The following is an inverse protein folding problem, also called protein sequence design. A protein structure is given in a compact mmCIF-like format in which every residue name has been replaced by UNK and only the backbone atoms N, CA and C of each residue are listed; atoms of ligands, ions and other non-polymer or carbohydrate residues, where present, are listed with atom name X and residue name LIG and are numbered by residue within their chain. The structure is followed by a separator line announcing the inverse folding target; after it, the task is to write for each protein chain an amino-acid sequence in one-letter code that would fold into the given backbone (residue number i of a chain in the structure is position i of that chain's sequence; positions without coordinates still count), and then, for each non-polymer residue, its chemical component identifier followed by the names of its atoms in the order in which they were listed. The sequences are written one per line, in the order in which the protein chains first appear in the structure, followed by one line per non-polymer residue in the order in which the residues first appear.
data_IF_250450915625
#
_entry.id   IF_250450915625
#
_cell.length_a   1.000
_cell.length_b   1.000
_cell.length_c   1.000
_cell.angle_alpha   90.00
_cell.angle_beta   90.00
_cell.angle_gamma   90.00
#
_symmetry.space_group_name_H-M   'P 1'
#
loop_
_entity.id
_entity.type
_entity.pdbx_description
1 polymer ?
#
# COMPACT_ATOMS: atom_id res chain seq x y z
N UNK A 1 54.60 7.08 -44.17
CA UNK A 1 56.14 7.07 -43.60
C UNK A 1 56.42 8.63 -44.30
N UNK A 2 57.65 8.19 -42.51
CA UNK A 2 58.62 9.46 -42.46
C UNK A 2 57.32 11.18 -41.86
N UNK A 3 57.17 11.11 -40.93
CA UNK A 3 58.54 11.19 -39.40
C UNK A 3 58.90 12.44 -39.08
N UNK A 4 58.61 13.29 -38.33
CA UNK A 4 59.67 14.50 -37.24
C UNK A 4 60.14 15.66 -38.89
N UNK A 5 59.65 16.78 -37.69
CA UNK A 5 60.06 17.57 -36.40
C UNK A 5 60.37 19.06 -36.88
N UNK A 6 60.03 19.94 -36.11
CA UNK A 6 60.48 21.25 -35.74
C UNK A 6 61.04 22.50 -36.71
N UNK A 7 60.59 23.37 -36.33
CA UNK A 7 61.28 24.80 -35.66
C UNK A 7 60.41 25.91 -36.40
N UNK A 8 60.21 26.66 -35.72
CA UNK A 8 59.69 28.59 -35.42
C UNK A 8 60.01 29.73 -36.80
N UNK A 9 59.16 30.28 -36.90
CA UNK A 9 59.32 31.59 -36.75
C UNK A 9 57.64 32.43 -37.21
N UNK A 10 57.52 33.61 -36.52
CA UNK A 10 56.89 33.90 -36.34
C UNK A 10 56.07 35.12 -37.33
N UNK A 11 54.33 35.20 -37.26
CA UNK A 11 54.59 36.76 -37.64
C UNK A 11 52.96 37.55 -36.73
N UNK A 12 53.02 38.73 -36.68
CA UNK A 12 51.97 39.59 -35.96
C UNK A 12 50.44 39.49 -36.51
N UNK A 13 49.58 39.31 -35.76
CA UNK A 13 48.32 40.06 -35.65
C UNK A 13 47.73 40.64 -34.43
N UNK A 14 47.21 41.78 -34.89
CA UNK A 14 46.90 42.75 -33.50
C UNK A 14 45.90 43.01 -32.23
N UNK A 15 46.00 43.79 -31.66
CA UNK A 15 45.20 43.70 -30.27
C UNK A 15 44.20 44.45 -30.84
N UNK A 16 43.08 43.68 -30.08
CA UNK A 16 41.30 43.60 -30.56
C UNK A 16 40.92 42.85 -29.63
N UNK A 17 40.26 43.99 -28.19
CA UNK A 17 39.48 43.67 -27.35
C UNK A 17 37.98 44.28 -27.69
N UNK A 18 36.83 42.75 -27.94
CA UNK A 18 35.41 43.35 -28.25
C UNK A 18 34.75 42.91 -26.73
N UNK A 19 34.30 44.80 -26.55
CA UNK A 19 33.09 45.27 -26.20
C UNK A 19 32.10 44.21 -25.03
N UNK A 20 31.94 44.66 -23.73
CA UNK A 20 31.19 44.07 -22.51
C UNK A 20 30.14 44.54 -23.09
N UNK A 21 29.13 43.57 -23.94
CA UNK A 21 28.03 43.75 -24.22
C UNK A 21 26.84 43.24 -22.64
N UNK A 22 26.03 44.11 -23.09
CA UNK A 22 25.12 44.17 -21.65
C UNK A 22 23.93 42.92 -21.74
N UNK A 23 24.50 41.76 -20.89
CA UNK A 23 23.38 41.01 -21.07
C UNK A 23 22.04 41.41 -20.72
N UNK A 24 21.25 41.03 -21.58
CA UNK A 24 19.55 41.05 -21.72
C UNK A 24 19.29 40.28 -20.71
N UNK A 25 18.15 40.74 -19.57
CA UNK A 25 17.77 40.29 -18.16
C UNK A 25 16.77 38.80 -19.04
N UNK A 26 16.68 37.50 -18.74
CA UNK A 26 15.69 36.70 -19.32
C UNK A 26 14.11 37.59 -18.75
N UNK A 27 13.25 37.25 -19.78
CA UNK A 27 11.62 37.58 -19.56
C UNK A 27 11.36 36.53 -18.49
N UNK A 28 10.24 37.49 -17.90
CA UNK A 28 9.70 36.53 -16.88
C UNK A 28 9.20 35.63 -17.57
N UNK A 29 9.41 34.22 -17.56
CA UNK A 29 8.48 32.97 -17.51
C UNK A 29 7.24 33.01 -16.80
N UNK A 30 6.17 33.90 -17.27
CA UNK A 30 4.80 34.10 -16.84
C UNK A 30 4.24 32.25 -16.96
N UNK A 31 4.84 31.34 -16.10
CA UNK A 31 3.62 29.95 -15.68
C UNK A 31 3.12 29.90 -14.91
N UNK A 32 1.36 29.95 -15.61
CA UNK A 32 0.61 30.26 -14.83
C UNK A 32 0.66 28.90 -13.84
N UNK A 33 0.61 29.20 -12.60
CA UNK A 33 0.53 28.08 -11.80
C UNK A 33 -0.74 27.72 -11.95
N UNK A 34 -1.51 27.15 -12.70
CA UNK A 34 -2.95 26.17 -12.34
C UNK A 34 -2.61 25.46 -10.84
N UNK A 35 -2.77 26.16 -10.17
CA UNK A 35 -3.27 25.46 -8.25
C UNK A 35 -4.37 24.58 -9.25
N UNK A 36 -4.11 23.29 -9.43
CA UNK A 36 -4.64 22.21 -9.68
C UNK A 36 -5.81 22.31 -8.30
N UNK A 37 -6.99 23.08 -8.29
CA UNK A 37 -8.00 23.13 -7.73
C UNK A 37 -8.40 21.14 -7.39
N UNK A 38 -7.95 20.72 -6.90
CA UNK A 38 -8.56 19.41 -6.31
C UNK A 38 -10.07 19.44 -6.44
N UNK A 39 -11.24 18.75 -6.66
CA UNK A 39 -12.40 18.66 -6.33
C UNK A 39 -12.54 18.96 -5.18
N UNK A 40 -13.77 19.74 -4.36
CA UNK A 40 -13.96 19.61 -3.04
C UNK A 40 -14.25 18.67 -2.31
N UNK A 41 -14.87 17.24 -2.89
CA UNK A 41 -15.43 16.33 -3.06
C UNK A 41 -15.18 15.43 -3.69
N UNK A 42 -13.49 14.77 -3.01
CA UNK A 42 -13.04 13.29 -3.36
C UNK A 42 -13.48 12.49 -2.45
N UNK A 43 -13.84 11.25 -3.11
CA UNK A 43 -14.18 10.48 -1.81
C UNK A 43 -12.97 9.31 -2.14
N UNK A 44 -12.03 8.69 -1.55
CA UNK A 44 -11.02 7.83 -1.83
C UNK A 44 -11.21 6.85 -1.16
N UNK A 45 -11.34 5.70 -1.46
CA UNK A 45 -11.29 4.76 0.05
C UNK A 45 -10.04 4.33 -0.26
N UNK A 46 -9.52 3.66 0.84
CA UNK A 46 -7.84 2.73 1.08
C UNK A 46 -8.71 1.71 1.35
N UNK A 47 -8.22 0.73 0.97
CA UNK A 47 -8.07 -0.71 0.84
C UNK A 47 -7.19 -1.27 1.44
N UNK A 48 -7.21 -2.52 2.64
CA UNK A 48 -6.13 -3.42 2.97
C UNK A 48 -6.56 -4.68 3.14
N UNK A 49 -6.03 -5.85 2.58
CA UNK A 49 -6.30 -6.70 2.51
C UNK A 49 -6.40 -7.44 3.97
N UNK A 50 -7.15 -7.98 5.09
CA UNK A 50 -6.71 -8.62 6.09
C UNK A 50 -6.09 -9.94 6.06
N UNK A 51 -5.17 -10.26 7.00
CA UNK A 51 -4.19 -11.68 6.84
C UNK A 51 -3.77 -11.99 5.53
N UNK A 52 -3.53 -10.99 5.03
CA UNK A 52 -3.15 -11.37 3.31
C UNK A 52 -2.06 -12.43 3.13
N UNK A 53 -0.90 -12.75 4.02
CA UNK A 53 0.08 -13.78 3.89
C UNK A 53 -0.49 -14.85 4.46
N UNK A 54 -1.10 -15.16 5.56
CA UNK A 54 -1.68 -16.48 5.29
C UNK A 54 -3.04 -16.86 4.79
N UNK A 55 -3.52 -16.19 4.16
CA UNK A 55 -4.79 -16.21 3.42
C UNK A 55 -4.10 -17.33 1.90
N UNK A 56 -3.40 -16.36 1.35
CA UNK A 56 -2.44 -16.71 0.31
C UNK A 56 -1.79 -18.16 0.21
N UNK A 57 -1.48 -18.64 2.05
CA UNK A 57 -0.70 -19.87 2.22
C UNK A 57 -1.46 -20.55 2.44
N UNK A 58 -2.56 -20.50 3.09
CA UNK A 58 -4.06 -21.49 3.11
C UNK A 58 -4.73 -21.66 1.74
N UNK A 59 -4.66 -20.63 0.98
CA UNK A 59 -5.02 -21.19 -0.60
C UNK A 59 -4.23 -21.70 -1.38
N UNK A 60 -2.99 -22.00 -1.06
CA UNK A 60 -2.04 -22.68 -1.50
C UNK A 60 -2.30 -24.09 -1.36
N UNK A 61 -2.20 -24.56 0.15
CA UNK A 61 -2.58 -26.03 0.72
C UNK A 61 -3.50 -26.22 1.23
N UNK A 62 -4.66 -25.82 0.76
CA UNK A 62 -6.18 -26.02 1.24
C UNK A 62 -6.27 -27.01 2.65
N UNK A 63 -6.14 -28.01 1.86
CA UNK A 63 -6.17 -29.74 2.32
C UNK A 63 -5.24 -29.63 3.71
N UNK A 64 -3.97 -28.86 4.15
CA UNK A 64 -3.26 -28.68 5.06
C UNK A 64 -3.61 -27.56 6.45
N UNK A 65 -3.86 -26.24 5.36
CA UNK A 65 -4.03 -25.12 6.04
C UNK A 65 -5.43 -24.13 6.11
N UNK A 66 -6.29 -24.94 5.43
CA UNK A 66 -7.56 -23.82 5.26
C UNK A 66 -8.46 -24.52 6.27
N UNK A 67 -8.85 -23.28 7.37
CA UNK A 67 -9.81 -23.18 8.53
C UNK A 67 -9.09 -23.55 9.37
N UNK A 68 -7.45 -23.23 9.85
CA UNK A 68 -6.79 -23.88 10.37
C UNK A 68 -6.11 -22.75 11.02
N UNK A 69 -5.57 -22.75 12.41
CA UNK A 69 -4.75 -21.72 13.07
C UNK A 69 -3.52 -21.71 12.19
N UNK A 70 -3.22 -20.93 11.59
CA UNK A 70 -2.07 -20.10 10.65
C UNK A 70 -1.45 -19.21 11.05
N UNK A 71 0.01 -19.55 11.12
CA UNK A 71 0.26 -17.98 11.13
C UNK A 71 1.79 -17.87 10.26
N UNK A 72 2.12 -17.11 9.84
CA UNK A 72 3.34 -16.69 8.52
C UNK A 72 4.53 -15.96 8.90
N UNK A 73 5.89 -16.29 9.16
CA UNK A 73 7.08 -15.96 9.54
C UNK A 73 7.68 -14.93 8.60
N UNK A 74 8.65 -14.21 9.56
CA UNK A 74 9.37 -13.43 8.32
C UNK A 74 10.73 -14.00 8.19
N UNK A 75 11.14 -13.03 6.79
CA UNK A 75 12.06 -13.39 6.32
C UNK A 75 13.30 -13.12 7.28
N UNK A 76 14.31 -13.86 8.20
CA UNK A 76 15.67 -13.05 8.94
C UNK A 76 16.63 -13.45 8.49
N UNK A 77 17.69 -12.46 7.74
CA UNK A 77 18.35 -13.01 7.43
C UNK A 77 19.95 -13.28 8.27
N UNK A 78 19.79 -12.86 9.25
CA UNK A 78 20.59 -13.36 10.40
C UNK A 78 19.56 -14.62 11.19
N UNK A 79 19.03 -14.96 11.32
CA UNK A 79 17.81 -16.01 11.79
C UNK A 79 18.55 -17.39 11.65
N UNK A 80 17.49 -18.21 11.72
CA UNK A 80 17.48 -20.06 12.02
C UNK A 80 16.44 -20.26 10.90
N UNK A 81 15.93 -19.47 9.92
CA UNK A 81 15.61 -19.53 8.76
C UNK A 81 16.00 -20.67 7.86
N UNK A 82 15.15 -21.60 7.55
CA UNK A 82 15.41 -22.74 6.39
C UNK A 82 15.23 -22.00 4.85
N UNK A 83 16.77 -22.16 4.14
CA UNK A 83 16.52 -22.38 2.87
C UNK A 83 15.62 -22.85 2.44
N UNK A 84 14.62 -22.50 1.57
CA UNK A 84 13.57 -23.38 1.18
C UNK A 84 13.04 -23.26 -0.49
N UNK A 85 13.08 -24.36 -0.80
CA UNK A 85 13.05 -24.41 -2.39
C UNK A 85 11.39 -24.38 -2.93
N UNK A 86 11.31 -23.99 -3.89
CA UNK A 86 9.63 -24.03 -4.44
C UNK A 86 9.15 -25.18 -4.19
N UNK A 87 9.72 -26.28 -4.19
CA UNK A 87 9.04 -27.53 -3.49
C UNK A 87 8.53 -28.13 -2.72
N UNK A 88 9.80 -27.24 -1.34
CA UNK A 88 9.52 -27.42 -0.39
C UNK A 88 9.00 -27.75 0.57
N UNK A 89 8.17 -28.21 1.67
CA UNK A 89 7.35 -28.06 2.37
C UNK A 89 7.80 -26.71 3.72
N UNK A 90 6.91 -25.94 3.63
CA UNK A 90 7.12 -24.86 4.39
C UNK A 90 6.24 -24.67 5.89
N UNK A 91 5.71 -25.36 6.14
CA UNK A 91 5.23 -25.71 7.50
C UNK A 91 6.96 -26.33 8.76
N UNK A 92 7.04 -25.11 9.30
CA UNK A 92 7.88 -25.69 10.41
C UNK A 92 7.70 -25.65 11.81
N UNK A 93 8.06 -26.28 12.61
CA UNK A 93 7.72 -26.46 13.79
C UNK A 93 7.70 -25.40 15.16
N UNK A 94 9.06 -24.69 14.56
CA UNK A 94 9.17 -23.54 15.34
C UNK A 94 9.95 -22.38 14.66
N UNK A 95 9.96 -21.28 15.37
CA UNK A 95 11.07 -19.93 14.99
C UNK A 95 10.88 -19.32 15.97
N UNK A 96 11.82 -18.62 15.92
CA UNK A 96 12.55 -17.03 16.81
C UNK A 96 12.00 -15.89 16.13
N UNK A 97 11.54 -16.27 14.67
CA UNK A 97 11.60 -14.93 13.81
C UNK A 97 10.14 -14.47 14.25
N UNK A 98 9.89 -13.08 13.80
CA UNK A 98 8.60 -12.47 14.06
C UNK A 98 7.34 -13.11 12.90
N UNK A 99 6.50 -12.96 13.54
CA UNK A 99 5.27 -13.29 12.89
C UNK A 99 4.83 -12.20 11.61
N UNK A 100 4.53 -12.06 10.63
CA UNK A 100 4.17 -11.37 9.30
C UNK A 100 2.66 -11.36 9.22
N UNK A 101 2.23 -12.61 9.45
CA UNK A 101 0.50 -12.53 9.12
C UNK A 101 -0.19 -13.64 10.26
N UNK A 102 -1.25 -13.58 10.43
CA UNK A 102 -2.06 -14.21 11.25
C UNK A 102 -3.32 -14.82 11.17
N UNK A 103 -3.70 -15.62 11.11
CA UNK A 103 -5.31 -16.34 10.41
C UNK A 103 -5.67 -15.66 11.46
N UNK A 104 -7.43 -15.62 11.05
CA UNK A 104 -8.32 -15.49 11.99
C UNK A 104 -8.28 -16.53 13.01
N UNK A 105 -8.45 -17.81 12.98
CA UNK A 105 -8.38 -18.66 13.92
C UNK A 105 -7.27 -18.92 14.75
N UNK A 106 -6.04 -18.09 14.34
CA UNK A 106 -4.57 -17.84 15.12
C UNK A 106 -5.24 -16.96 15.91
N UNK A 107 -6.18 -16.01 15.84
CA UNK A 107 -6.00 -14.82 16.20
C UNK A 107 -6.88 -14.91 17.60
N UNK A 108 -8.40 -15.97 17.48
CA UNK A 108 -9.03 -16.39 18.09
C UNK A 108 -8.78 -16.72 19.31
N UNK A 109 -7.55 -17.83 19.26
CA UNK A 109 -6.61 -18.66 19.78
C UNK A 109 -5.76 -17.31 20.69
N UNK A 110 -5.39 -15.96 20.46
CA UNK A 110 -4.61 -14.98 21.23
C UNK A 110 -3.23 -15.01 20.56
N UNK A 111 -3.14 -15.52 19.15
CA UNK A 111 -2.22 -15.21 18.58
C UNK A 111 -1.76 -13.53 17.94
N UNK A 112 -0.74 -12.89 17.88
CA UNK A 112 -1.01 -11.56 17.50
C UNK A 112 0.13 -11.77 16.03
N UNK A 113 0.23 -10.47 16.08
CA UNK A 113 1.29 -10.28 14.68
C UNK A 113 2.31 -9.73 14.94
N UNK A 114 2.77 -9.25 16.36
CA UNK A 114 3.76 -9.01 17.10
C UNK A 114 4.47 -9.93 17.92
N UNK A 115 4.20 -11.35 18.04
CA UNK A 115 4.91 -12.26 18.09
C UNK A 115 6.03 -12.63 17.67
N UNK A 116 7.02 -13.52 18.09
CA UNK A 116 7.64 -14.48 17.82
C UNK A 116 6.90 -15.83 17.44
N UNK A 117 7.47 -16.50 16.60
CA UNK A 117 6.60 -17.78 15.93
C UNK A 117 6.72 -18.81 17.27
N UNK A 118 7.69 -18.85 18.18
CA UNK A 118 8.10 -19.89 19.43
C UNK A 118 6.72 -19.56 20.49
N UNK A 119 6.83 -18.36 20.64
CA UNK A 119 5.85 -17.61 21.54
C UNK A 119 4.20 -17.69 21.50
N UNK A 120 4.08 -17.23 19.92
CA UNK A 120 2.68 -18.08 19.11
C UNK A 120 2.66 -19.10 19.17
N UNK A 121 3.20 -20.26 19.32
CA UNK A 121 3.54 -22.09 19.30
C UNK A 121 2.88 -22.20 20.67
N UNK A 122 3.67 -21.38 21.85
CA UNK A 122 3.41 -21.73 23.26
C UNK A 122 1.93 -21.31 23.86
N UNK A 123 1.28 -20.16 22.74
CA UNK A 123 0.05 -19.61 23.33
C UNK A 123 -0.64 -20.55 22.23
N UNK A 124 -0.78 -21.29 21.58
CA UNK A 124 -1.23 -21.97 20.20
C UNK A 124 -1.02 -23.28 20.01
N UNK A 125 -0.65 -24.70 20.72
CA UNK A 125 0.42 -25.50 20.43
C UNK A 125 -0.70 -25.93 19.17
N UNK A 126 -1.49 -26.05 18.43
CA UNK A 126 -2.02 -26.83 17.42
C UNK A 126 -1.89 -25.48 15.84
N UNK A 127 -1.21 -24.43 16.56
CA UNK A 127 -0.40 -23.53 15.59
C UNK A 127 0.18 -24.07 14.34
N UNK A 128 -0.39 -23.96 13.22
CA UNK A 128 0.63 -23.80 12.00
C UNK A 128 1.39 -23.26 11.67
N UNK A 129 2.65 -22.91 11.97
CA UNK A 129 3.78 -21.77 11.22
C UNK A 129 3.97 -22.05 10.23
N UNK A 130 3.82 -20.85 8.69
CA UNK A 130 4.69 -21.41 7.23
C UNK A 130 5.76 -19.82 7.90
N UNK A 131 6.69 -20.61 7.46
CA UNK A 131 7.98 -19.79 6.63
C UNK A 131 7.51 -19.06 5.59
N UNK A 132 8.05 -17.51 4.74
CA UNK A 132 7.91 -17.41 3.92
C UNK A 132 8.90 -17.93 3.14
N UNK A 133 8.53 -18.18 1.29
CA UNK A 133 9.89 -18.92 1.16
C UNK A 133 11.10 -17.96 0.53
N UNK A 134 11.98 -18.61 -0.11
CA UNK A 134 13.64 -17.88 0.35
C UNK A 134 14.42 -18.15 -1.13
N UNK A 135 14.41 -17.23 -1.77
CA UNK A 135 15.57 -17.26 -3.38
C UNK A 135 17.28 -16.87 -2.94
N UNK A 136 18.12 -17.12 -3.80
CA UNK A 136 19.03 -16.99 -3.36
C UNK A 136 19.74 -15.41 -2.10
N UNK A 137 18.96 -16.40 -0.58
CA UNK A 137 19.54 -15.68 0.46
C UNK A 137 18.34 -14.25 0.65
N UNK A 138 17.46 -14.77 0.24
CA UNK A 138 16.55 -13.46 0.34
C UNK A 138 14.74 -13.97 0.13
N UNK A 139 14.16 -13.32 0.81
CA UNK A 139 12.95 -13.78 1.21
C UNK A 139 12.11 -13.58 -0.56
N UNK A 140 11.65 -14.79 -1.28
CA UNK A 140 11.06 -14.78 -2.40
C UNK A 140 9.28 -14.14 -2.12
N UNK A 141 9.35 -13.04 -2.14
CA UNK A 141 7.87 -12.54 -2.11
C UNK A 141 6.67 -12.64 -3.71
N UNK A 142 7.19 -13.70 -4.84
CA UNK A 142 6.85 -14.23 -5.74
C UNK A 142 5.70 -14.48 -5.80
N UNK A 143 5.21 -15.51 -5.12
CA UNK A 143 3.44 -15.99 -4.54
C UNK A 143 2.64 -14.99 -4.27
N UNK A 144 3.21 -14.23 -3.48
CA UNK A 144 2.33 -12.63 -2.34
C UNK A 144 2.19 -11.68 -3.46
N UNK A 145 3.49 -11.55 -4.07
CA UNK A 145 2.74 -10.43 -5.58
C UNK A 145 2.04 -10.56 -6.64
N UNK A 146 2.15 -11.96 -7.33
CA UNK A 146 0.99 -12.30 -8.02
C UNK A 146 -0.37 -12.84 -7.19
N UNK A 147 -0.88 -13.06 -5.81
CA UNK A 147 -2.01 -13.21 -5.47
C UNK A 147 -2.65 -11.73 -5.09
N UNK A 148 -1.71 -10.52 -4.55
CA UNK A 148 -2.16 -9.24 -4.45
C UNK A 148 -2.47 -8.91 -6.48
N UNK A 149 -1.58 -8.44 -6.84
CA UNK A 149 -1.84 -8.38 -8.29
C UNK A 149 -3.32 -8.69 -8.76
N UNK A 150 -3.87 -9.93 -8.56
CA UNK A 150 -4.99 -10.91 -8.93
C UNK A 150 -5.94 -9.73 -8.27
N UNK A 151 -5.98 -9.76 -7.11
CA UNK A 151 -7.00 -9.23 -6.37
C UNK A 151 -7.33 -7.52 -6.37
N UNK A 152 -6.02 -6.81 -6.68
CA UNK A 152 -5.95 -5.24 -6.99
C UNK A 152 -6.63 -5.39 -8.32
N UNK A 153 -5.90 -6.06 -9.38
CA UNK A 153 -6.74 -6.11 -10.80
C UNK A 153 -8.16 -6.48 -11.03
N UNK A 154 -9.14 -6.84 -9.74
CA UNK A 154 -10.53 -6.83 -9.60
C UNK A 154 -10.85 -5.57 -9.35
N UNK A 155 -10.20 -5.26 -8.15
CA UNK A 155 -10.70 -3.90 -7.64
C UNK A 155 -10.62 -2.53 -8.56
N UNK A 156 -9.56 -2.67 -9.17
CA UNK A 156 -9.54 -1.50 -10.42
C UNK A 156 -10.52 -1.68 -11.35
N UNK A 157 -10.95 -2.95 -11.68
CA UNK A 157 -11.72 -3.20 -12.87
C UNK A 157 -13.40 -2.55 -12.06
N UNK A 158 -13.39 -2.43 -10.88
CA UNK A 158 -14.62 -2.09 -9.84
C UNK A 158 -14.44 -0.30 -10.26
N UNK A 159 -13.59 0.08 -9.97
CA UNK A 159 -12.97 1.47 -9.73
C UNK A 159 -12.87 2.42 -10.72
N UNK A 160 -12.65 3.42 -11.06
CA UNK A 160 -12.25 4.58 -12.37
C UNK A 160 -10.59 4.60 -12.31
N UNK A 161 -10.04 4.63 -10.75
CA UNK A 161 -8.95 5.07 -10.66
C UNK A 161 -8.62 4.20 -9.33
N UNK A 162 -7.01 3.32 -9.61
CA UNK A 162 -7.17 3.00 -8.92
C UNK A 162 -5.14 3.01 -8.45
N UNK A 163 -4.79 2.77 -7.34
CA UNK A 163 -3.57 3.24 -7.10
C UNK A 163 -2.97 1.93 -6.17
N UNK A 164 -1.38 1.48 -6.97
CA UNK A 164 -1.37 0.53 -5.32
C UNK A 164 -0.72 1.24 -4.48
N UNK A 165 -0.66 0.56 -3.59
CA UNK A 165 0.05 1.19 -2.39
C UNK A 165 1.16 0.17 -1.86
N UNK A 166 0.65 -1.33 -1.82
CA UNK A 166 1.06 -2.66 -1.58
C UNK A 166 1.04 -3.54 -2.02
N UNK A 167 1.30 -4.87 -1.34
CA UNK A 167 1.07 -6.10 -2.21
C UNK A 167 -0.21 -6.42 -2.02
N UNK A 168 -0.89 -5.99 -0.80
CA UNK A 168 -2.17 -6.35 -0.21
C UNK A 168 -2.84 -4.58 -0.19
N UNK A 169 -2.13 -3.86 -0.22
CA UNK A 169 -3.15 -2.10 -0.26
C UNK A 169 -2.97 -1.40 -1.48
N UNK A 170 -4.19 -0.34 -1.60
CA UNK A 170 -4.25 -0.06 -2.61
C UNK A 170 -5.52 1.45 -2.25
N UNK A 171 -5.29 2.35 -2.87
CA UNK A 171 -6.32 3.75 -3.01
C UNK A 171 -7.21 3.59 -4.13
N UNK A 172 -8.44 3.95 -3.95
CA UNK A 172 -9.51 3.65 -5.00
C UNK A 172 -10.18 5.06 -5.33
N UNK A 173 -10.29 5.59 -6.32
CA UNK A 173 -11.29 7.05 -6.10
C UNK A 173 -12.62 6.86 -6.46
N UNK A 174 -12.91 6.62 -5.84
CA UNK A 174 -15.30 6.15 -5.79
C UNK A 174 -15.46 7.46 -6.06
N UNK A 175 -14.77 8.75 -6.23
CA UNK A 175 -15.62 10.22 -6.42
C UNK A 175 -16.89 9.95 -7.21
N UNK A 176 -16.73 9.70 -8.45
CA UNK A 176 -18.14 9.28 -9.41
C UNK A 176 -19.21 8.04 -8.88
N UNK A 177 -18.95 7.07 -8.54
CA UNK A 177 -19.46 5.65 -8.64
C UNK A 177 -20.42 6.45 -6.88
N UNK A 178 -19.45 7.34 -5.87
CA UNK A 178 -20.46 8.14 -4.70
C UNK A 178 -21.41 8.61 -4.95
N UNK A 179 -20.69 10.20 -5.75
CA UNK A 179 -21.73 10.85 -6.36
C UNK A 179 -22.85 10.13 -7.21
N UNK A 180 -23.12 8.86 -8.09
CA UNK A 180 -24.33 8.44 -8.58
C UNK A 180 -24.85 7.68 -7.86
N UNK A 181 -24.46 7.47 -6.74
CA UNK A 181 -24.98 6.85 -5.48
C UNK A 181 -25.97 7.80 -4.78
N UNK A 182 -25.42 8.97 -4.43
CA UNK A 182 -25.80 10.04 -4.15
C UNK A 182 -27.03 10.70 -5.00
N UNK A 183 -26.90 10.59 -6.24
CA UNK A 183 -27.95 11.46 -6.79
C UNK A 183 -29.28 10.15 -6.80
N UNK A 184 -28.81 8.85 -6.58
CA UNK A 184 -29.96 7.81 -6.59
C UNK A 184 -30.92 7.81 -5.36
N UNK A 185 -29.97 8.33 -4.48
CA UNK A 185 -30.63 8.22 -3.13
C UNK A 185 -31.24 9.21 -3.01
N UNK A 186 -31.59 10.52 -3.33
CA UNK A 186 -32.22 11.55 -3.53
C UNK A 186 -31.63 12.26 -2.40
N UNK A 187 -32.39 13.85 -2.19
CA UNK A 187 -32.24 14.29 -0.70
C UNK A 187 -32.09 13.98 0.68
N UNK A 188 -31.13 14.06 1.34
CA UNK A 188 -31.64 13.18 3.18
C UNK A 188 -32.66 13.66 3.43
N UNK A 189 -33.27 13.11 4.31
CA UNK A 189 -35.07 12.88 4.72
C UNK A 189 -34.79 14.32 6.07
N UNK A 190 -33.87 14.87 6.00
CA UNK A 190 -33.25 15.80 7.00
C UNK A 190 -33.02 17.34 5.71
N UNK A 191 -33.79 18.33 5.85
CA UNK A 191 -32.85 19.50 5.45
C UNK A 191 -32.00 19.47 6.11
N UNK A 192 -30.69 20.01 5.68
CA UNK A 192 -29.48 20.54 6.20
C UNK A 192 -29.50 22.00 7.21
N UNK A 193 -29.38 21.75 7.97
CA UNK A 193 -29.92 23.13 9.29
C UNK A 193 -28.92 24.73 8.57
N UNK A 194 -29.76 25.42 8.51
CA UNK A 194 -29.22 26.89 8.02
C UNK A 194 -27.48 27.11 8.03
N UNK A 195 -27.01 27.11 7.13
CA UNK A 195 -26.00 27.95 6.93
C UNK A 195 -24.83 26.47 6.75
N UNK A 196 -25.03 25.26 6.83
CA UNK A 196 -24.25 24.25 6.60
C UNK A 196 -23.27 24.36 4.75
N UNK A 197 -24.32 25.11 4.53
CA UNK A 197 -23.16 25.45 3.07
C UNK A 197 -22.00 25.86 3.25
N UNK A 198 -21.41 26.84 4.46
CA UNK A 198 -20.18 27.21 4.74
C UNK A 198 -19.55 26.59 5.99
N UNK A 199 -19.55 24.81 6.04
CA UNK A 199 -18.45 24.54 6.62
C UNK A 199 -17.55 24.10 6.07
N UNK A 200 -16.19 25.13 5.88
CA UNK A 200 -15.05 24.85 5.71
C UNK A 200 -14.54 23.82 6.85
N UNK A 201 -14.34 22.57 6.21
CA UNK A 201 -13.58 21.40 7.32
C UNK A 201 -12.05 22.19 7.26
N UNK A 202 -12.10 22.92 8.27
CA UNK A 202 -10.47 23.62 8.77
C UNK A 202 -10.83 23.23 10.22
N UNK A 203 -9.58 22.78 10.21
CA UNK A 203 -9.23 22.22 11.71
C UNK A 203 -10.30 22.19 12.74
N UNK A 204 -10.64 21.64 13.43
CA UNK A 204 -11.49 22.11 14.87
C UNK A 204 -12.81 22.22 14.74
N UNK A 205 -13.51 21.59 14.32
CA UNK A 205 -15.23 21.32 14.99
C UNK A 205 -15.15 20.65 16.34
N UNK A 206 -16.21 21.18 17.01
CA UNK A 206 -16.32 20.54 18.32
C UNK A 206 -17.45 19.33 17.82
N UNK A 207 -16.79 17.78 18.48
CA UNK A 207 -17.92 17.17 18.02
C UNK A 207 -18.85 16.63 17.97
N UNK A 208 -19.28 16.48 16.96
CA UNK A 208 -21.11 16.53 16.32
C UNK A 208 -21.49 15.47 17.32
N UNK A 209 -22.82 15.73 17.57
CA UNK A 209 -22.99 14.34 18.29
C UNK A 209 -23.76 12.97 17.55
N UNK A 210 -23.32 12.97 16.05
CA UNK A 210 -23.52 11.76 15.06
C UNK A 210 -22.06 11.22 15.24
N UNK A 211 -21.42 11.23 15.77
CA UNK A 211 -20.01 10.28 15.83
C UNK A 211 -20.46 9.27 17.15
N UNK A 212 -21.22 9.09 17.66
CA UNK A 212 -21.59 8.31 18.20
C UNK A 212 -21.37 6.86 17.35
N UNK A 213 -20.01 5.99 17.65
CA UNK A 213 -19.73 4.78 17.37
C UNK A 213 -20.31 3.78 17.66
N UNK A 214 -21.55 3.15 16.70
CA UNK A 214 -21.82 2.30 16.31
C UNK A 214 -21.07 1.02 16.72
N UNK A 215 -20.32 0.87 17.77
CA UNK A 215 -19.42 -0.23 18.40
C UNK A 215 -19.66 -1.49 18.89
N UNK A 216 -21.27 -1.99 18.94
CA UNK A 216 -22.02 -2.86 19.34
C UNK A 216 -23.03 -4.29 18.75
N UNK A 217 -22.81 -3.98 17.26
CA UNK A 217 -23.61 -5.16 16.28
C UNK A 217 -22.57 -5.50 14.92
N UNK A 218 -21.75 -5.47 14.84
CA UNK A 218 -20.77 -6.56 13.88
C UNK A 218 -20.79 -7.46 15.00
N UNK A 219 -21.84 -8.97 14.34
CA UNK A 219 -21.60 -10.12 14.44
C UNK A 219 -20.90 -10.92 12.85
N UNK A 220 -20.20 -11.80 12.90
CA UNK A 220 -19.72 -12.57 11.59
C UNK A 220 -20.77 -12.82 10.87
N UNK A 221 -21.19 -13.10 9.75
CA UNK A 221 -22.42 -14.21 9.06
C UNK A 221 -23.02 -13.33 8.09
N UNK A 222 -23.72 -11.90 8.02
CA UNK A 222 -24.33 -11.41 7.06
C UNK A 222 -23.89 -10.64 6.09
N UNK A 223 -24.46 -10.46 4.77
CA UNK A 223 -23.81 -10.13 3.57
C UNK A 223 -23.75 -8.67 2.97
N UNK A 224 -22.69 -8.75 2.95
CA UNK A 224 -22.10 -6.91 2.32
C UNK A 224 -22.93 -6.14 1.84
N UNK A 225 -23.61 -5.12 2.66
CA UNK A 225 -23.66 -3.68 2.24
C UNK A 225 -22.96 -2.92 2.81
N UNK A 226 -21.95 -2.04 2.04
CA UNK A 226 -21.48 -0.55 2.63
C UNK A 226 -20.59 -0.33 4.24
N UNK A 227 -19.22 0.78 3.55
CA UNK A 227 -19.03 1.49 4.41
C UNK A 227 -17.69 1.14 4.88
N UNK A 228 -15.89 1.27 4.39
CA UNK A 228 -15.26 1.40 5.20
C UNK A 228 -14.94 2.88 5.82
N UNK A 229 -14.61 2.94 6.77
CA UNK A 229 -14.04 4.18 7.26
C UNK A 229 -14.23 3.58 8.87
N UNK A 230 -13.57 2.88 9.34
CA UNK A 230 -12.78 3.14 10.80
C UNK A 230 -11.68 2.08 11.19
#
# INVERSE_FOLDING_TARGET
RGVEGRLDQQSHVADGRPDRGSRAKPRACTSVSEEMELPRNKVICHVDLDAFYAQVEAKRDPNRLAGKPLAVVQYNPQGDLRTLLPEDDRVIPASPNSIIAVSYEARAQGVRRNMRGDEACALCPDLILVQVPTAHGKADLTLYRAAGRRVLALLAACAGACERASIDEAYLDLTEAAAARLAKLGPPPFAPPPGAERMHVGAEAPAAPWHARARSLWQPGEALLAAGAA
#
